data_IF_706617569423
#
_entry.id   IF_706617569423
#
_cell.length_a   1.000
_cell.length_b   1.000
_cell.length_c   1.000
_cell.angle_alpha   90.00
_cell.angle_beta   90.00
_cell.angle_gamma   90.00
#
_symmetry.space_group_name_H-M   'P 1'
#
loop_
_entity.id
_entity.type
_entity.pdbx_description
1 polymer ?
#
# COMPACT_ATOMS: atom_id res chain seq x y z
N UNK A 1 7.55 -8.59 24.89
CA UNK A 1 6.96 -9.19 23.19
C UNK A 1 6.14 -10.19 23.03
N UNK A 2 5.01 -8.86 22.24
CA UNK A 2 3.40 -9.12 21.75
C UNK A 2 3.99 -10.43 20.28
N UNK A 3 3.58 -11.19 20.91
CA UNK A 3 3.61 -12.47 19.68
C UNK A 3 2.83 -12.53 18.72
N UNK A 4 1.80 -11.84 18.46
CA UNK A 4 1.06 -11.51 17.36
C UNK A 4 1.56 -10.51 16.34
N UNK A 5 2.69 -9.55 16.45
CA UNK A 5 2.73 -8.31 15.99
C UNK A 5 4.24 -9.86 15.20
N UNK A 6 3.59 -9.69 13.81
CA UNK A 6 4.61 -10.37 12.65
C UNK A 6 5.46 -9.94 12.11
N UNK A 7 5.41 -8.45 11.95
CA UNK A 7 6.61 -7.79 10.88
C UNK A 7 5.80 -6.09 11.14
N UNK A 8 7.16 -5.08 11.33
CA UNK A 8 6.85 -4.05 11.44
C UNK A 8 7.49 -3.24 9.72
N UNK A 9 6.62 -2.54 9.10
CA UNK A 9 7.06 -1.43 8.46
C UNK A 9 7.27 -0.33 9.21
N UNK A 10 8.51 0.48 8.94
CA UNK A 10 9.09 1.41 9.76
C UNK A 10 9.47 2.07 8.61
N UNK A 11 10.15 3.85 9.38
CA UNK A 11 10.57 4.81 8.68
C UNK A 11 12.49 4.98 8.55
N UNK A 12 12.63 4.99 7.21
CA UNK A 12 14.44 5.08 7.65
C UNK A 12 14.34 6.68 6.48
N UNK A 13 15.00 7.28 6.61
CA UNK A 13 15.83 8.52 5.96
C UNK A 13 16.13 7.77 4.59
N UNK A 14 15.54 7.50 3.23
CA UNK A 14 16.36 6.70 2.35
C UNK A 14 17.13 8.24 1.70
N UNK A 15 17.29 9.06 1.72
CA UNK A 15 18.04 10.33 1.09
C UNK A 15 19.41 10.51 1.61
N UNK A 16 19.67 9.76 2.98
CA UNK A 16 20.56 9.83 4.00
C UNK A 16 21.90 9.32 2.88
N UNK A 17 23.39 9.68 3.46
CA UNK A 17 24.48 9.21 2.41
C UNK A 17 25.00 7.82 3.46
N UNK A 18 25.08 7.81 4.12
CA UNK A 18 24.76 6.49 5.07
C UNK A 18 23.62 5.13 4.75
N UNK A 19 22.77 5.30 4.03
CA UNK A 19 21.41 4.69 4.23
C UNK A 19 21.61 3.03 3.75
N UNK A 20 22.42 2.68 3.59
CA UNK A 20 23.00 1.38 3.64
C UNK A 20 23.00 0.57 4.76
N UNK A 21 23.79 1.94 5.62
CA UNK A 21 24.32 1.34 6.99
C UNK A 21 23.22 1.16 7.81
N UNK A 22 22.35 1.61 7.90
CA UNK A 22 20.90 2.40 8.26
C UNK A 22 19.82 1.06 8.14
N UNK A 23 20.49 0.90 6.84
CA UNK A 23 18.83 -0.39 6.26
C UNK A 23 19.69 -1.61 6.86
N UNK A 24 21.01 -1.73 7.02
CA UNK A 24 21.39 -2.95 7.76
C UNK A 24 21.15 -3.25 8.88
N UNK A 25 21.17 -2.14 9.78
CA UNK A 25 21.15 -1.83 11.30
C UNK A 25 19.36 -2.49 11.43
N UNK A 26 18.70 -2.17 10.44
CA UNK A 26 17.07 -2.49 11.46
C UNK A 26 16.55 -3.57 10.87
N UNK A 27 17.18 -4.06 9.34
CA UNK A 27 17.31 -5.27 8.93
C UNK A 27 18.23 -6.40 9.58
N UNK A 28 18.86 -6.17 10.81
CA UNK A 28 19.10 -7.36 11.01
C UNK A 28 18.04 -7.48 12.81
N UNK A 29 17.03 -6.91 12.77
CA UNK A 29 15.86 -7.62 13.14
C UNK A 29 14.91 -8.04 12.35
N UNK A 30 14.62 -9.45 12.46
CA UNK A 30 13.68 -10.22 11.89
C UNK A 30 12.39 -10.47 11.45
N UNK A 31 11.70 -9.01 12.55
CA UNK A 31 10.73 -8.28 12.77
C UNK A 31 10.67 -7.35 12.12
N UNK A 32 11.63 -6.41 11.53
CA UNK A 32 11.34 -5.28 10.40
C UNK A 32 11.43 -5.86 9.10
N UNK A 33 10.72 -5.65 8.18
CA UNK A 33 9.70 -6.03 6.51
C UNK A 33 9.65 -4.79 5.71
N UNK A 34 9.73 -3.77 6.02
CA UNK A 34 9.80 -2.88 5.16
C UNK A 34 9.97 -1.78 5.72
N UNK A 35 10.16 -0.20 4.65
CA UNK A 35 10.16 0.78 4.63
C UNK A 35 8.75 1.87 3.83
N UNK A 36 8.55 2.71 4.34
CA UNK A 36 7.46 3.34 4.25
C UNK A 36 8.05 4.86 4.19
N UNK A 37 7.73 5.46 3.38
CA UNK A 37 8.15 7.30 3.61
C UNK A 37 6.55 7.54 3.38
N UNK A 38 6.34 9.17 3.85
CA UNK A 38 4.65 9.60 3.99
C UNK A 38 5.22 10.38 2.63
N UNK A 39 5.32 9.98 1.45
CA UNK A 39 5.07 10.55 0.02
C UNK A 39 4.51 12.03 -0.49
N UNK A 40 3.29 11.31 0.13
CA UNK A 40 1.73 12.07 -0.23
C UNK A 40 2.22 13.59 -0.01
N UNK A 41 3.26 14.02 1.73
CA UNK A 41 3.44 15.12 1.78
C UNK A 41 4.48 15.74 0.84
N UNK A 42 5.13 15.01 -0.16
CA UNK A 42 6.40 15.49 -0.79
C UNK A 42 5.73 16.11 -2.21
N UNK A 43 6.35 16.73 -3.11
CA UNK A 43 6.22 17.10 -4.56
C UNK A 43 5.90 16.02 -4.86
N UNK A 44 5.26 15.89 -6.35
CA UNK A 44 4.54 14.88 -7.11
C UNK A 44 5.71 14.10 -7.83
N UNK A 45 7.13 14.81 -8.01
CA UNK A 45 8.03 13.78 -8.32
C UNK A 45 8.90 13.13 -7.43
N UNK A 46 9.07 13.70 -6.19
CA UNK A 46 8.98 12.63 -4.93
C UNK A 46 10.20 11.37 -5.56
N UNK A 47 9.57 10.50 -5.82
CA UNK A 47 9.61 9.39 -5.89
C UNK A 47 10.58 8.99 -7.43
N UNK A 48 11.05 10.10 -7.87
CA UNK A 48 11.63 10.24 -9.51
C UNK A 48 12.85 10.52 -8.70
N UNK A 49 12.77 11.68 -7.72
CA UNK A 49 14.65 12.15 -7.13
C UNK A 49 15.78 11.01 -7.02
N UNK A 50 16.80 11.25 -7.44
CA UNK A 50 17.75 10.54 -7.28
C UNK A 50 18.15 9.73 -5.82
N UNK A 51 18.25 10.70 -5.61
CA UNK A 51 18.72 10.64 -3.82
C UNK A 51 17.66 9.26 -3.03
N UNK A 52 16.36 9.56 -3.84
CA UNK A 52 15.41 8.71 -3.02
C UNK A 52 15.31 7.41 -4.00
N UNK A 53 15.89 7.45 -5.22
CA UNK A 53 15.80 6.10 -5.69
C UNK A 53 16.93 5.43 -5.19
N UNK A 54 18.24 5.97 -4.87
CA UNK A 54 19.07 5.58 -4.66
C UNK A 54 18.97 4.87 -3.28
N UNK A 55 18.05 5.44 -2.59
CA UNK A 55 18.31 4.14 -1.28
C UNK A 55 17.43 3.63 -1.25
N UNK A 56 16.14 3.77 -2.32
CA UNK A 56 14.75 2.80 -2.36
C UNK A 56 16.09 1.52 -3.46
N UNK A 57 16.84 1.42 -4.32
CA UNK A 57 17.64 0.70 -4.68
C UNK A 57 18.25 -0.74 -3.51
N UNK A 58 18.71 -0.29 -2.34
CA UNK A 58 19.59 -0.95 -1.25
C UNK A 58 18.39 -2.16 -0.90
N UNK A 59 17.21 -1.89 -0.63
CA UNK A 59 16.23 -2.15 0.18
C UNK A 59 16.21 -3.92 -0.36
N UNK A 60 16.51 -3.75 -1.70
CA UNK A 60 16.05 -5.71 -2.04
C UNK A 60 17.34 -6.36 -1.66
N UNK A 61 18.29 -5.77 -1.46
CA UNK A 61 19.31 -6.39 -0.58
C UNK A 61 19.12 -7.03 0.84
N UNK A 62 18.39 -6.34 1.64
CA UNK A 62 17.81 -6.97 2.46
C UNK A 62 16.59 -8.01 2.89
N UNK A 63 15.86 -7.46 1.66
CA UNK A 63 14.58 -8.24 1.29
C UNK A 63 13.49 -7.48 2.02
N UNK A 64 13.72 -6.58 2.10
CA UNK A 64 12.52 -5.53 2.77
C UNK A 64 11.60 -4.48 1.37
N UNK A 65 10.43 -4.43 1.62
CA UNK A 65 9.73 -4.09 0.59
C UNK A 65 9.28 -2.46 0.71
N UNK A 66 9.12 -1.93 -0.29
CA UNK A 66 9.06 -0.26 -0.13
C UNK A 66 7.62 -0.13 -0.19
N UNK A 67 6.59 0.76 1.09
CA UNK A 67 5.53 0.62 0.50
C UNK A 67 5.27 2.26 0.55
N UNK A 68 4.07 2.48 -0.60
CA UNK A 68 4.28 3.39 -1.40
C UNK A 68 2.92 4.20 -0.86
N UNK A 69 2.83 5.13 -0.41
CA UNK A 69 1.96 6.25 0.24
C UNK A 69 1.80 7.50 -0.18
N UNK A 70 1.10 7.57 -1.20
CA UNK A 70 1.19 8.77 -2.24
C UNK A 70 -0.53 9.17 -2.24
N UNK A 71 -0.85 10.48 -2.99
CA UNK A 71 -1.91 10.41 -3.84
C UNK A 71 -2.07 10.40 -5.43
N UNK A 72 -3.18 10.21 -6.04
CA UNK A 72 -3.53 10.44 -7.12
C UNK A 72 -2.25 10.56 -8.33
N UNK A 73 -2.13 12.22 -7.77
CA UNK A 73 -1.55 12.67 -8.79
C UNK A 73 0.48 12.23 -9.16
N UNK A 74 0.66 11.78 -8.40
CA UNK A 74 1.96 11.08 -7.82
C UNK A 74 2.26 9.37 -8.27
N UNK A 75 1.07 8.88 -9.09
CA UNK A 75 0.79 8.01 -9.30
C UNK A 75 1.88 7.98 -10.85
N UNK A 76 2.23 8.74 -11.50
CA UNK A 76 3.26 8.94 -12.79
C UNK A 76 4.29 7.98 -12.09
N UNK A 77 5.02 8.96 -11.05
CA UNK A 77 5.91 8.98 -10.32
C UNK A 77 6.24 7.72 -9.68
N UNK A 78 5.05 7.34 -9.07
CA UNK A 78 5.64 5.52 -8.83
C UNK A 78 5.48 4.62 -9.99
N UNK A 79 4.82 4.42 -11.07
CA UNK A 79 5.14 4.02 -12.52
C UNK A 79 6.79 4.12 -12.60
N UNK A 80 7.10 5.33 -12.71
CA UNK A 80 8.50 5.06 -13.24
C UNK A 80 9.66 4.72 -12.61
N UNK A 81 9.12 4.64 -11.08
CA UNK A 81 9.90 4.02 -9.88
C UNK A 81 9.71 2.37 -9.85
N UNK A 82 8.52 1.86 -9.48
CA UNK A 82 8.36 0.49 -10.40
C UNK A 82 9.07 -0.27 -11.54
N UNK A 83 9.12 0.65 -12.47
CA UNK A 83 9.45 0.40 -13.95
C UNK A 83 11.36 0.10 -13.69
N UNK A 84 11.96 1.08 -13.00
CA UNK A 84 13.39 1.62 -12.81
C UNK A 84 13.67 0.04 -11.88
N UNK A 85 12.57 -0.53 -11.22
CA UNK A 85 13.22 -1.04 -9.97
C UNK A 85 12.55 -2.56 -9.97
N UNK A 86 12.56 -3.51 -11.04
CA UNK A 86 11.85 -4.58 -11.48
C UNK A 86 11.77 -5.85 -10.33
N UNK A 87 12.66 -5.82 -9.71
CA UNK A 87 13.17 -6.62 -8.21
C UNK A 87 13.30 -6.11 -6.95
N UNK A 88 12.27 -5.29 -6.72
CA UNK A 88 11.92 -4.56 -5.49
C UNK A 88 10.53 -4.98 -5.24
N UNK A 89 10.31 -5.21 -4.53
CA UNK A 89 8.87 -5.57 -3.79
C UNK A 89 8.41 -4.22 -3.64
N UNK A 90 6.99 -3.37 -4.33
CA UNK A 90 6.20 -2.64 -4.12
C UNK A 90 5.12 -2.87 -3.03
N UNK A 91 4.64 -2.54 -2.58
CA UNK A 91 2.78 -1.99 -2.09
C UNK A 91 2.71 -0.37 -2.44
N UNK A 92 1.46 -0.58 -2.80
CA UNK A 92 0.87 0.60 -2.83
C UNK A 92 0.04 0.73 -1.63
N UNK A 93 -0.04 1.38 -0.77
CA UNK A 93 -0.64 2.17 0.51
C UNK A 93 -1.95 2.82 0.03
N UNK A 94 -3.15 2.11 0.40
CA UNK A 94 -4.25 3.17 0.54
C UNK A 94 -4.62 3.22 -1.28
N UNK A 95 -4.75 2.37 -1.66
CA UNK A 95 -5.35 1.96 -3.03
C UNK A 95 -4.92 3.64 -3.63
N UNK A 96 -3.97 3.88 -3.47
CA UNK A 96 -3.48 5.35 -3.55
C UNK A 96 -4.29 6.82 -3.09
N UNK A 97 -5.22 6.43 -2.09
CA UNK A 97 -6.22 7.33 -1.61
C UNK A 97 -7.24 8.64 -2.86
N UNK A 98 -7.91 7.60 -3.67
CA UNK A 98 -8.69 8.47 -4.55
C UNK A 98 -9.21 9.18 -3.54
N UNK A 99 -9.65 10.71 -4.39
CA UNK A 99 -11.46 10.84 -3.47
C UNK A 99 -12.61 10.20 -4.21
N UNK A 100 -13.13 9.22 -2.85
CA UNK A 100 -14.37 8.60 -2.98
C UNK A 100 -15.81 9.59 -3.35
N UNK A 101 -15.57 10.62 -2.58
CA UNK A 101 -16.73 11.63 -2.97
C UNK A 101 -17.03 12.53 -3.93
N UNK A 102 -16.42 11.43 -5.24
CA UNK A 102 -16.37 12.49 -6.47
C UNK A 102 -16.47 11.01 -7.58
N UNK A 103 -17.11 11.11 -8.98
CA UNK A 103 -17.27 10.26 -9.88
C UNK A 103 -15.46 9.86 -9.78
N UNK A 104 -15.45 8.95 -10.08
CA UNK A 104 -14.42 7.88 -9.94
C UNK A 104 -13.18 8.34 -11.08
N UNK A 105 -12.04 9.03 -10.37
CA UNK A 105 -10.78 10.15 -11.74
C UNK A 105 -10.34 8.75 -12.18
N UNK A 106 -10.64 8.88 -13.84
CA UNK A 106 -10.31 8.36 -14.89
C UNK A 106 -8.43 8.50 -15.06
N UNK A 107 -7.97 9.26 -14.40
CA UNK A 107 -6.26 9.60 -14.40
C UNK A 107 -5.82 8.38 -13.24
N UNK A 108 -6.19 8.31 -12.02
CA UNK A 108 -6.40 7.35 -10.95
C UNK A 108 -6.50 5.83 -11.69
N UNK A 109 -7.61 5.55 -12.08
CA UNK A 109 -7.81 4.26 -12.40
C UNK A 109 -7.07 4.07 -13.95
N UNK A 110 -6.47 4.91 -14.51
CA UNK A 110 -5.79 4.33 -15.54
C UNK A 110 -4.37 3.99 -14.89
N UNK A 111 -3.88 4.81 -14.29
CA UNK A 111 -2.51 4.88 -13.44
C UNK A 111 -2.55 3.63 -12.42
N UNK A 112 -3.27 2.90 -12.10
CA UNK A 112 -3.71 1.89 -10.73
C UNK A 112 -3.96 1.07 -11.13
N UNK A 113 -4.29 1.10 -13.08
CA UNK A 113 -4.64 -0.17 -14.09
C UNK A 113 -3.06 -0.60 -14.54
N UNK A 114 -1.98 0.52 -15.04
CA UNK A 114 -0.40 0.69 -15.70
C UNK A 114 0.13 0.07 -14.37
N UNK A 115 0.47 0.51 -12.98
CA UNK A 115 0.60 -0.12 -11.99
C UNK A 115 0.48 -1.44 -11.82
N UNK A 116 -0.58 -1.87 -11.91
CA UNK A 116 -1.17 -3.71 -11.83
C UNK A 116 -0.35 -4.59 -12.59
N UNK A 117 0.08 -3.56 -13.47
CA UNK A 117 0.49 -4.57 -14.50
C UNK A 117 2.06 -5.25 -14.21
N UNK A 118 2.80 -4.31 -13.04
CA UNK A 118 4.50 -5.04 -12.43
C UNK A 118 3.87 -6.15 -11.69
N UNK A 119 4.50 -6.90 -11.72
CA UNK A 119 4.20 -8.12 -10.98
C UNK A 119 5.28 -8.49 -9.32
N UNK A 120 5.69 -7.76 -9.30
CA UNK A 120 6.55 -6.82 -8.20
C UNK A 120 5.63 -5.59 -6.97
N UNK A 121 4.44 -5.65 -7.97
CA UNK A 121 3.97 -4.93 -7.06
C UNK A 121 2.14 -5.44 -6.89
N UNK A 122 2.22 -4.79 -5.34
CA UNK A 122 1.12 -5.79 -4.54
C UNK A 122 -0.08 -4.02 -4.36
N UNK A 123 -0.94 -4.23 -3.68
CA UNK A 123 -2.06 -2.96 -3.67
C UNK A 123 -2.44 -3.18 -2.30
N UNK A 124 -3.07 -2.53 -1.19
CA UNK A 124 -3.23 -2.20 -0.07
C UNK A 124 -4.98 -1.93 -0.14
N UNK A 125 -6.12 -2.54 0.47
CA UNK A 125 -6.89 -2.16 0.17
C UNK A 125 -7.52 -1.31 1.58
N UNK A 126 -7.27 -0.65 2.29
CA UNK A 126 -7.35 0.33 3.12
C UNK A 126 -7.35 1.60 3.13
N UNK A 127 -7.31 2.51 4.22
CA UNK A 127 -7.92 3.94 3.98
C UNK A 127 -8.48 4.86 3.25
N UNK A 128 -9.33 3.78 2.74
CA UNK A 128 -10.79 4.18 1.83
C UNK A 128 -11.50 5.43 2.58
N UNK A 129 -12.27 5.17 3.80
CA UNK A 129 -13.06 5.64 4.78
C UNK A 129 -12.43 6.96 4.79
N UNK A 130 -11.37 7.33 4.98
CA UNK A 130 -10.82 8.75 5.69
C UNK A 130 -10.69 9.64 3.82
N UNK A 131 -10.99 9.02 2.87
CA UNK A 131 -10.99 9.90 1.36
C UNK A 131 -12.07 10.52 1.10
N UNK A 132 -13.29 10.17 2.01
CA UNK A 132 -14.80 10.49 1.49
C UNK A 132 -14.92 11.79 2.08
N UNK A 133 -15.61 12.62 1.72
CA UNK A 133 -15.97 14.33 1.91
C UNK A 133 -16.56 14.27 3.61
N UNK A 134 -16.40 14.66 4.31
CA UNK A 134 -16.42 15.82 5.63
C UNK A 134 -16.73 13.61 6.10
N UNK A 135 -15.88 13.05 6.27
CA UNK A 135 -16.10 11.44 6.45
C UNK A 135 -17.68 10.90 6.63
N UNK A 136 -18.44 11.22 5.37
CA UNK A 136 -19.70 10.50 5.28
C UNK A 136 -19.77 9.89 4.04
N UNK A 137 -19.94 8.60 4.29
CA UNK A 137 -20.23 7.28 3.14
C UNK A 137 -21.38 6.32 3.90
N UNK A 138 -21.47 5.47 2.34
CA UNK A 138 -22.21 4.19 2.56
C UNK A 138 -21.35 3.40 1.85
N UNK A 139 -21.66 2.06 2.37
CA UNK A 139 -21.12 0.69 2.22
C UNK A 139 -20.83 0.99 0.27
N UNK A 140 -22.02 1.11 -0.43
CA UNK A 140 -21.82 1.14 -1.86
C UNK A 140 -20.67 2.16 -2.41
N UNK A 141 -20.39 3.04 -1.65
CA UNK A 141 -19.34 4.42 -2.04
C UNK A 141 -17.88 3.86 -2.80
N UNK A 142 -17.58 2.78 -2.03
CA UNK A 142 -16.18 1.77 -1.77
C UNK A 142 -16.94 0.65 -3.00
N UNK A 143 -17.39 0.24 -3.17
CA UNK A 143 -17.50 -0.87 -4.16
C UNK A 143 -16.75 -0.41 -5.53
N UNK A 144 -17.18 0.26 -6.50
CA UNK A 144 -16.68 0.53 -7.47
C UNK A 144 -14.68 0.39 -7.44
N UNK A 145 -14.12 1.41 -6.51
CA UNK A 145 -13.20 0.84 -6.47
C UNK A 145 -12.66 -0.21 -5.79
N UNK A 146 -12.86 -0.84 -5.21
CA UNK A 146 -12.88 -2.22 -4.86
C UNK A 146 -13.14 -2.95 -5.68
N UNK A 147 -13.91 -2.72 -6.83
CA UNK A 147 -14.35 -3.50 -7.98
C UNK A 147 -13.16 -3.40 -9.03
N UNK A 148 -12.52 -1.88 -8.81
CA UNK A 148 -11.25 -1.71 -10.10
C UNK A 148 -10.04 -2.25 -9.20
N UNK A 149 -9.89 -2.58 -7.97
CA UNK A 149 -7.97 -2.61 -7.27
C UNK A 149 -8.61 -4.63 -7.68
N UNK A 150 -9.77 -5.44 -7.81
CA UNK A 150 -9.27 -6.30 -8.01
C UNK A 150 -9.47 -7.04 -9.10
N UNK A 151 -10.24 -6.14 -10.05
CA UNK A 151 -9.66 -6.30 -11.47
C UNK A 151 -8.64 -5.98 -11.82
N UNK A 152 -7.93 -5.08 -11.40
CA UNK A 152 -6.07 -4.62 -11.65
C UNK A 152 -5.30 -5.63 -11.22
N UNK A 153 -5.10 -5.70 -9.79
CA UNK A 153 -4.06 -6.70 -9.30
C UNK A 153 -4.59 -8.41 -9.24
N UNK A 154 -5.53 -8.46 -9.26
CA UNK A 154 -6.33 -10.03 -8.98
C UNK A 154 -6.19 -10.65 -7.42
N UNK A 155 -6.97 -11.03 -6.88
CA UNK A 155 -6.87 -11.57 -5.55
C UNK A 155 -5.42 -12.20 -4.80
N UNK A 156 -4.49 -12.47 -5.65
CA UNK A 156 -2.90 -12.48 -4.55
C UNK A 156 -2.10 -11.91 -4.56
N UNK A 157 -2.80 -10.52 -4.81
CA UNK A 157 -1.59 -9.29 -4.33
C UNK A 157 -2.07 -8.04 -3.93
N UNK A 158 -3.59 -8.63 -3.39
CA UNK A 158 -4.14 -7.45 -2.40
C UNK A 158 -4.44 -7.87 -1.11
N UNK A 159 -3.78 -7.12 -0.32
CA UNK A 159 -3.84 -6.99 0.96
C UNK A 159 -4.56 -6.30 2.20
N UNK A 160 -5.62 -7.17 3.07
CA UNK A 160 -6.31 -5.94 3.88
C UNK A 160 -5.45 -5.13 4.88
N UNK A 161 -5.60 -3.94 4.70
CA UNK A 161 -5.54 -3.31 6.16
C UNK A 161 -6.50 -1.99 6.72
N UNK A 162 -6.39 -2.04 8.21
CA UNK A 162 -7.28 -1.24 8.90
C UNK A 162 -6.80 0.16 8.65
N UNK A 163 -6.00 0.23 8.43
CA UNK A 163 -5.41 2.10 8.58
C UNK A 163 -5.41 2.76 10.21
N UNK A 164 -5.98 1.33 10.99
CA UNK A 164 -5.44 2.04 12.53
C UNK A 164 -4.52 2.44 13.26
N UNK A 165 -4.40 4.26 13.39
CA UNK A 165 -5.40 4.62 13.84
C UNK A 165 -5.86 5.56 13.39
N UNK A 166 -6.04 6.07 12.05
CA UNK A 166 -5.83 7.24 10.84
C UNK A 166 -7.94 7.11 10.46
N UNK A 167 -8.21 5.82 10.69
CA UNK A 167 -9.28 5.03 10.14
C UNK A 167 -10.29 5.97 11.61
N UNK A 168 -10.25 6.21 12.71
CA UNK A 168 -10.54 6.74 14.21
C UNK A 168 -11.17 8.03 13.39
N UNK A 169 -10.40 8.78 12.47
CA UNK A 169 -10.75 10.01 11.90
C UNK A 169 -12.02 9.77 11.15
N UNK A 170 -12.86 8.75 10.62
CA UNK A 170 -14.24 8.74 9.92
C UNK A 170 -14.99 7.82 10.21
N UNK A 171 -14.49 6.71 11.42
CA UNK A 171 -15.16 5.31 11.78
C UNK A 171 -14.74 4.85 12.84
N UNK A 172 -15.11 3.67 13.70
CA UNK A 172 -14.36 2.60 14.14
C UNK A 172 -13.60 1.45 13.42
N UNK A 173 -12.68 0.25 14.16
CA UNK A 173 -11.95 -0.05 13.02
C UNK A 173 -12.99 -1.20 13.24
N UNK A 174 -13.69 -1.52 13.56
CA UNK A 174 -15.33 -2.75 13.55
C UNK A 174 -15.80 -2.17 12.60
N UNK A 175 -15.85 -1.41 11.78
CA UNK A 175 -17.02 -1.06 10.81
C UNK A 175 -15.89 -0.66 9.34
N UNK A 176 -15.07 -0.76 9.71
CA UNK A 176 -13.56 -0.76 8.84
C UNK A 176 -13.34 -2.30 8.46
N UNK A 177 -13.13 -2.99 9.57
CA UNK A 177 -13.36 -4.84 9.07
C UNK A 177 -14.44 -5.00 8.32
N UNK A 178 -15.97 -4.58 8.83
CA UNK A 178 -16.82 -5.06 8.39
C UNK A 178 -17.24 -4.73 7.21
N UNK A 179 -17.27 -3.82 6.26
CA UNK A 179 -17.04 -3.19 5.18
C UNK A 179 -16.40 -4.38 3.81
N UNK A 180 -15.51 -4.27 4.38
CA UNK A 180 -13.93 -5.51 4.16
C UNK A 180 -14.80 -6.88 3.46
N UNK A 181 -15.59 -7.59 4.92
CA UNK A 181 -15.74 -8.19 5.10
C UNK A 181 -17.02 -8.51 4.22
N UNK A 182 -18.22 -7.58 3.96
CA UNK A 182 -18.67 -7.89 3.58
C UNK A 182 -19.07 -7.80 1.95
N UNK A 183 -18.25 -6.90 1.59
CA UNK A 183 -17.70 -6.79 -0.05
C UNK A 183 -16.76 -8.30 -0.08
N UNK A 184 -16.09 -9.19 0.86
CA UNK A 184 -15.53 -10.06 0.43
C UNK A 184 -16.41 -11.42 0.28
N UNK A 185 -17.71 -11.44 0.69
CA UNK A 185 -18.58 -12.64 0.69
C UNK A 185 -18.88 -12.89 -0.43
N UNK A 186 -19.06 -12.36 -1.70
CA UNK A 186 -19.38 -12.95 -2.70
C UNK A 186 -18.17 -13.58 -3.69
N UNK A 187 -16.55 -13.61 -2.71
CA UNK A 187 -15.76 -14.69 -2.72
C UNK A 187 -15.58 -16.14 -1.66
N UNK A 188 -14.54 -17.02 -3.03
CA UNK A 188 -14.54 -18.14 -2.00
C UNK A 188 -14.01 -17.91 -0.31
N UNK A 189 -14.24 -18.47 0.41
CA UNK A 189 -13.45 -18.41 1.92
C UNK A 189 -11.69 -18.70 1.60
N UNK A 190 -11.25 -18.89 0.81
CA UNK A 190 -9.79 -19.28 0.31
C UNK A 190 -9.16 -17.82 0.03
N UNK A 191 -10.37 -16.70 -1.28
CA UNK A 191 -10.10 -15.98 -1.55
C UNK A 191 -10.05 -14.76 -0.15
N UNK A 192 -11.11 -15.13 0.69
CA UNK A 192 -10.95 -13.85 1.60
C UNK A 192 -10.05 -14.49 2.86
N UNK A 193 -9.51 -15.56 3.11
CA UNK A 193 -8.07 -15.26 3.33
C UNK A 193 -6.75 -15.04 3.23
N UNK A 194 -6.88 -14.92 2.00
CA UNK A 194 -5.87 -14.56 0.98
C UNK A 194 -5.69 -12.86 1.53
N UNK A 195 -7.02 -12.07 0.83
CA UNK A 195 -7.06 -10.78 0.95
C UNK A 195 -6.35 -10.27 2.81
N UNK A 196 -7.10 -11.19 3.34
CA UNK A 196 -7.30 -10.55 4.63
C UNK A 196 -6.00 -11.42 5.63
N UNK A 197 -5.35 -11.83 4.88
CA UNK A 197 -3.58 -12.29 5.78
C UNK A 197 -2.50 -13.03 5.09
N UNK A 198 -3.09 -13.91 4.15
CA UNK A 198 -2.36 -14.98 3.73
C UNK A 198 -1.27 -14.05 2.52
N UNK A 199 -1.89 -13.23 2.20
CA UNK A 199 -1.00 -12.51 0.96
C UNK A 199 -0.15 -11.34 1.81
N UNK A 200 -0.38 -10.87 3.09
CA UNK A 200 0.35 -10.07 3.67
C UNK A 200 1.70 -11.08 4.42
N UNK A 201 1.55 -12.34 4.67
CA UNK A 201 2.87 -13.22 5.13
C UNK A 201 3.48 -13.43 3.69
N UNK A 202 2.82 -13.65 2.82
CA UNK A 202 3.60 -14.28 1.46
C UNK A 202 4.72 -12.87 1.42
N UNK A 203 3.94 -11.71 0.78
CA UNK A 203 4.61 -10.28 0.74
C UNK A 203 5.78 -9.68 1.40
N UNK A 204 5.17 -10.01 2.51
CA UNK A 204 6.47 -9.12 3.83
C UNK A 204 7.05 -10.19 4.28
N UNK A 205 7.09 -11.53 3.88
CA UNK A 205 7.95 -12.65 4.44
C UNK A 205 7.99 -12.61 5.68
N UNK A 206 6.51 -13.10 6.59
CA UNK A 206 6.30 -12.87 7.94
C UNK A 206 6.36 -14.50 8.34
#
# INVERSE_FOLDING_TARGET
KNSFIKGVVGWVDLTAKDVDKRLAHYASNSIFKGVRHVAQAEKDNYLTRDDVQHGISKLAKYNLTYDILIFPQQLPAALALVEKFPKQKFILDHIAKPNISEPMNENWKVNVKALSKFKNVSCKLSGMVTETKDFNFVDEDFEPYMNHIFSSFGTNRILFGSDWPVCLLATDYKKVITLINNYLDIYSAKIKAKVLGVNAIKIYNL
#
